data_IF_511832258945
#
_entry.id   IF_511832258945
#
_cell.length_a   1.000
_cell.length_b   1.000
_cell.length_c   1.000
_cell.angle_alpha   90.00
_cell.angle_beta   90.00
_cell.angle_gamma   90.00
#
_symmetry.space_group_name_H-M   'P 1'
#
loop_
_entity.id
_entity.type
_entity.pdbx_description
1 polymer ?
#
# COMPACT_ATOMS: atom_id res chain seq x y z
N UNK A 1 32.95 -17.91 17.28
CA UNK A 1 32.61 -19.70 16.93
C UNK A 1 31.98 -19.98 16.14
N UNK A 2 30.51 -18.82 15.55
CA UNK A 2 29.72 -19.05 14.37
C UNK A 2 30.11 -18.74 13.20
N UNK A 3 31.31 -18.13 12.05
CA UNK A 3 31.80 -17.76 11.12
C UNK A 3 32.21 -18.52 10.49
N UNK A 4 32.15 -20.02 11.03
CA UNK A 4 32.72 -20.95 9.89
C UNK A 4 31.82 -21.84 8.80
N UNK A 5 30.74 -21.66 9.51
CA UNK A 5 29.27 -22.87 8.62
C UNK A 5 29.06 -22.71 6.97
N UNK A 6 29.00 -20.72 6.88
CA UNK A 6 28.65 -20.45 5.60
C UNK A 6 29.42 -21.17 4.36
N UNK A 7 30.64 -21.43 4.26
CA UNK A 7 31.30 -22.20 3.09
C UNK A 7 30.81 -23.39 3.12
N UNK A 8 31.19 -24.36 4.24
CA UNK A 8 30.26 -25.56 4.16
C UNK A 8 29.11 -26.17 3.49
N UNK A 9 28.17 -25.15 4.51
CA UNK A 9 26.49 -25.01 4.07
C UNK A 9 26.65 -24.63 2.87
N UNK A 10 27.44 -23.72 1.94
CA UNK A 10 27.04 -23.27 0.69
C UNK A 10 27.26 -24.26 -0.65
N UNK A 11 28.74 -25.10 0.08
CA UNK A 11 29.35 -26.15 -0.59
C UNK A 11 28.45 -26.83 -1.35
N UNK A 12 27.64 -27.80 0.20
CA UNK A 12 26.41 -28.65 -0.12
C UNK A 12 25.42 -28.06 -0.59
N UNK A 13 25.15 -26.98 -0.51
CA UNK A 13 23.76 -26.57 -1.13
C UNK A 13 24.07 -26.45 -2.53
N UNK A 14 25.44 -26.21 -3.49
CA UNK A 14 26.12 -25.72 -4.71
C UNK A 14 25.54 -27.60 -4.88
N UNK A 15 26.26 -28.53 -4.34
CA UNK A 15 26.55 -29.99 -4.78
C UNK A 15 25.31 -30.48 -4.55
N UNK A 16 24.34 -30.13 -4.03
CA UNK A 16 23.03 -30.51 -4.17
C UNK A 16 22.19 -29.85 -5.10
N UNK A 17 22.36 -29.14 -5.47
CA UNK A 17 21.83 -28.29 -7.00
C UNK A 17 20.38 -27.02 -6.06
N UNK A 18 20.68 -27.01 -5.43
CA UNK A 18 20.30 -25.85 -4.36
C UNK A 18 20.43 -24.44 -5.11
N UNK A 19 19.51 -24.11 -5.23
CA UNK A 19 19.73 -22.47 -6.55
C UNK A 19 19.56 -21.04 -6.14
N UNK A 20 18.48 -21.21 -4.63
CA UNK A 20 18.70 -19.78 -3.88
C UNK A 20 18.46 -20.12 -2.60
N UNK A 21 19.43 -19.26 -1.17
CA UNK A 21 19.29 -19.71 -0.37
C UNK A 21 18.78 -18.31 0.68
N UNK A 22 17.80 -18.63 1.43
CA UNK A 22 17.39 -17.49 2.03
C UNK A 22 17.76 -17.65 3.62
N UNK A 23 17.95 -16.14 4.01
CA UNK A 23 18.13 -16.29 5.51
C UNK A 23 17.13 -15.25 6.15
N UNK A 24 16.74 -15.56 7.34
CA UNK A 24 16.15 -14.10 8.67
C UNK A 24 17.05 -14.49 9.23
N UNK A 25 17.49 -13.03 9.25
CA UNK A 25 18.08 -12.84 10.74
C UNK A 25 17.27 -11.76 11.24
N UNK A 26 17.14 -12.39 12.73
CA UNK A 26 16.47 -11.29 13.76
C UNK A 26 17.42 -9.84 13.82
N UNK A 27 16.65 -9.13 14.40
CA UNK A 27 17.69 -8.12 14.78
C UNK A 27 18.42 -7.96 16.07
N UNK A 28 17.97 -9.17 16.95
CA UNK A 28 18.74 -9.73 18.23
C UNK A 28 19.48 -10.05 17.68
N UNK A 29 20.33 -10.80 16.05
CA UNK A 29 21.50 -11.46 15.84
C UNK A 29 22.28 -10.62 14.61
N UNK A 30 21.83 -9.09 14.69
CA UNK A 30 22.34 -8.23 13.51
C UNK A 30 23.59 -8.14 13.12
N UNK A 31 24.88 -9.14 14.09
CA UNK A 31 25.90 -9.21 14.07
C UNK A 31 25.98 -10.25 12.85
N UNK A 32 25.31 -10.61 12.64
CA UNK A 32 25.43 -11.64 10.90
C UNK A 32 25.28 -11.07 9.81
N UNK A 33 24.71 -10.19 10.10
CA UNK A 33 24.32 -9.14 8.51
C UNK A 33 25.72 -8.79 7.58
N UNK A 34 26.83 -8.60 8.32
CA UNK A 34 28.13 -8.30 7.78
C UNK A 34 28.78 -9.74 7.37
N UNK A 35 28.55 -10.62 8.14
CA UNK A 35 29.00 -12.11 7.92
C UNK A 35 28.22 -13.06 6.92
N UNK A 36 27.11 -12.33 6.26
CA UNK A 36 26.49 -13.19 5.02
C UNK A 36 26.72 -12.18 4.02
N UNK A 37 27.12 -10.89 4.23
CA UNK A 37 27.16 -9.92 3.12
C UNK A 37 28.54 -10.12 2.46
N UNK A 38 29.38 -10.38 3.47
CA UNK A 38 30.65 -10.90 2.64
C UNK A 38 31.04 -12.23 2.24
N UNK A 39 29.96 -12.87 2.34
CA UNK A 39 29.70 -14.44 1.43
C UNK A 39 28.49 -14.69 0.55
N UNK A 40 29.00 -12.74 -0.10
CA UNK A 40 27.94 -12.85 -1.10
C UNK A 40 26.42 -13.15 -1.41
N UNK A 41 25.62 -12.92 0.13
CA UNK A 41 24.13 -12.58 0.14
C UNK A 41 23.95 -11.13 0.06
N UNK A 42 22.95 -10.88 -0.32
CA UNK A 42 22.08 -9.42 -0.84
C UNK A 42 21.22 -9.40 0.23
N UNK A 43 20.38 -7.75 0.56
CA UNK A 43 19.08 -7.65 1.06
C UNK A 43 18.27 -8.03 0.01
N UNK A 44 17.02 -8.39 0.61
CA UNK A 44 15.52 -8.80 0.26
C UNK A 44 14.49 -8.12 0.64
N UNK A 45 14.38 -7.92 1.62
CA UNK A 45 13.44 -7.09 2.49
C UNK A 45 13.60 -6.96 4.34
N UNK A 46 12.97 -6.11 4.33
CA UNK A 46 13.27 -6.18 6.13
C UNK A 46 11.62 -5.87 6.52
N UNK A 47 11.81 -6.33 8.01
CA UNK A 47 10.28 -5.74 9.08
C UNK A 47 11.45 -5.52 10.24
N UNK A 48 10.36 -4.55 11.31
CA UNK A 48 10.86 -3.93 12.29
C UNK A 48 11.70 -4.81 13.10
N UNK A 49 11.49 -6.01 12.86
CA UNK A 49 12.27 -7.68 14.00
C UNK A 49 13.14 -8.40 13.04
N UNK A 50 13.30 -8.14 11.44
CA UNK A 50 14.14 -9.16 11.33
C UNK A 50 14.60 -8.54 9.77
N UNK A 51 16.04 -9.20 9.13
CA UNK A 51 16.23 -8.68 7.72
C UNK A 51 16.05 -10.44 7.04
N UNK A 52 15.65 -10.06 6.22
CA UNK A 52 16.04 -11.18 5.00
C UNK A 52 16.54 -10.94 3.89
N UNK A 53 17.93 -11.62 3.30
CA UNK A 53 18.94 -11.74 2.94
C UNK A 53 19.07 -13.59 2.14
N UNK A 54 19.15 -12.57 0.34
CA UNK A 54 19.48 -13.88 -0.34
C UNK A 54 20.52 -14.11 -0.98
N UNK A 55 20.78 -15.58 -1.64
CA UNK A 55 22.14 -15.66 -2.71
C UNK A 55 21.27 -16.11 -3.13
N UNK A 56 21.70 -16.44 -5.03
CA UNK A 56 21.52 -17.02 -5.92
C UNK A 56 22.94 -17.70 -6.01
N UNK A 57 23.05 -18.65 -6.13
CA UNK A 57 23.93 -19.73 -5.78
C UNK A 57 24.51 -19.92 -7.79
N UNK A 58 23.89 -20.20 -8.62
CA UNK A 58 24.01 -20.39 -10.02
C UNK A 58 25.13 -19.32 -10.67
N UNK A 59 26.40 -19.60 -11.33
CA UNK A 59 26.83 -18.47 -11.95
C UNK A 59 26.78 -18.07 -13.61
N UNK A 60 26.18 -19.22 -13.71
CA UNK A 60 25.91 -19.20 -15.84
C UNK A 60 24.66 -18.91 -16.05
N UNK A 61 24.22 -18.51 -14.88
CA UNK A 61 22.82 -17.83 -15.12
C UNK A 61 21.64 -17.14 -14.73
N UNK A 62 20.82 -16.12 -15.02
CA UNK A 62 19.86 -15.08 -14.42
C UNK A 62 19.80 -15.47 -13.24
N UNK A 63 19.91 -14.53 -12.17
CA UNK A 63 19.36 -14.68 -11.12
C UNK A 63 17.32 -14.74 -11.11
N UNK A 64 16.50 -15.40 -10.82
CA UNK A 64 15.16 -15.82 -11.12
C UNK A 64 14.71 -16.01 -9.93
N UNK A 65 15.54 -15.96 -8.38
CA UNK A 65 14.60 -15.14 -7.14
C UNK A 65 13.66 -14.49 -7.41
N UNK A 66 12.34 -14.10 -7.08
CA UNK A 66 11.34 -13.19 -6.91
C UNK A 66 11.76 -12.09 -6.23
N UNK A 67 11.62 -10.54 -6.65
CA UNK A 67 11.77 -9.60 -5.63
C UNK A 67 10.88 -9.41 -4.53
N UNK A 68 11.29 -8.44 -3.29
CA UNK A 68 10.23 -8.38 -3.13
C UNK A 68 9.10 -7.24 -3.65
N UNK A 69 8.33 -7.26 -2.74
CA UNK A 69 6.78 -6.27 -2.97
C UNK A 69 7.19 -5.23 -2.69
N UNK A 70 6.77 -4.29 -4.31
CA UNK A 70 7.44 -2.42 -3.93
C UNK A 70 6.45 -1.39 -4.68
N UNK A 71 5.34 -1.94 -4.31
CA UNK A 71 3.80 -1.02 -4.98
C UNK A 71 3.30 -0.99 -3.36
N UNK A 72 2.71 0.45 -3.29
CA UNK A 72 1.89 0.88 -2.32
C UNK A 72 0.48 0.62 -2.77
N UNK A 73 -0.48 0.41 -1.90
CA UNK A 73 -1.74 0.41 -2.19
C UNK A 73 -2.69 1.27 -1.86
N UNK A 74 -3.26 2.19 -2.35
CA UNK A 74 -3.80 3.29 -1.78
C UNK A 74 -5.56 2.65 -2.59
N UNK A 75 -6.01 3.14 -1.53
CA UNK A 75 -7.68 2.86 -1.59
C UNK A 75 -8.91 3.73 -1.21
N UNK A 76 -9.76 4.85 -1.98
CA UNK A 76 -10.28 5.82 -2.01
C UNK A 76 -12.18 4.87 -2.00
N UNK A 77 -13.01 5.41 -1.18
CA UNK A 77 -14.48 5.50 -1.35
C UNK A 77 -15.09 6.02 -2.17
N UNK A 78 -15.94 5.87 -3.20
CA UNK A 78 -15.99 6.81 -4.20
C UNK A 78 -18.22 6.28 -3.72
N UNK A 79 -18.52 6.72 -2.44
CA UNK A 79 -19.85 6.63 -1.60
C UNK A 79 -21.14 7.71 -2.34
N UNK A 80 -22.05 6.94 -2.79
CA UNK A 80 -23.15 7.56 -3.41
C UNK A 80 -24.16 7.27 -2.85
N UNK A 81 -25.22 8.47 -2.87
CA UNK A 81 -26.66 8.23 -2.13
C UNK A 81 -27.50 7.76 -3.25
N UNK A 82 -28.43 7.51 -2.64
CA UNK A 82 -29.89 7.24 -3.90
C UNK A 82 -30.35 8.40 -4.60
N UNK A 83 -30.11 9.82 -3.95
CA UNK A 83 -30.06 10.88 -4.55
C UNK A 83 -29.26 11.60 -5.58
N UNK A 84 -28.06 10.37 -5.88
CA UNK A 84 -26.99 11.25 -6.31
C UNK A 84 -25.76 11.93 -5.96
N UNK A 85 -25.78 12.27 -4.51
CA UNK A 85 -24.96 12.53 -3.51
C UNK A 85 -23.65 12.43 -3.16
N UNK A 86 -22.78 12.58 -3.66
CA UNK A 86 -21.11 12.37 -3.17
C UNK A 86 -20.80 12.21 -2.07
N UNK A 87 -20.08 11.28 -1.53
CA UNK A 87 -19.36 11.71 0.03
C UNK A 87 -18.07 12.14 -0.15
N UNK A 88 -17.87 13.36 0.02
CA UNK A 88 -16.53 14.00 0.01
C UNK A 88 -15.72 14.67 1.54
N UNK A 89 -14.56 14.54 1.69
CA UNK A 89 -13.77 15.10 2.40
C UNK A 89 -12.59 16.10 2.06
N UNK A 90 -12.61 16.82 3.41
CA UNK A 90 -11.34 17.88 3.72
C UNK A 90 -10.63 17.53 4.20
N UNK A 91 -9.18 17.01 3.99
CA UNK A 91 -7.57 17.36 4.89
C UNK A 91 -7.65 18.28 5.71
N UNK A 92 -7.38 18.16 6.92
CA UNK A 92 -6.87 19.20 7.55
C UNK A 92 -5.45 19.83 7.97
N UNK A 93 -4.67 18.83 7.01
CA UNK A 93 -3.03 19.44 7.43
C UNK A 93 -2.42 19.67 5.87
N UNK A 94 -3.37 19.31 5.02
CA UNK A 94 -2.98 19.90 3.70
C UNK A 94 -3.10 21.81 3.31
N UNK A 95 -2.31 22.04 3.27
CA UNK A 95 -1.81 23.32 2.48
C UNK A 95 -3.00 23.99 1.44
N UNK A 96 -3.58 23.20 0.69
CA UNK A 96 -4.60 23.40 -0.35
C UNK A 96 -5.54 22.95 0.32
N UNK A 97 -6.83 23.69 -0.11
CA UNK A 97 -8.18 23.46 0.24
C UNK A 97 -8.95 22.67 -0.84
N UNK A 98 -8.95 21.28 -0.98
CA UNK A 98 -9.08 20.30 -2.13
C UNK A 98 -10.04 19.46 -1.35
N UNK A 99 -11.25 19.05 -2.17
CA UNK A 99 -12.10 18.09 -1.67
C UNK A 99 -11.79 16.78 -2.53
N UNK A 100 -11.87 16.29 -1.53
CA UNK A 100 -11.11 14.65 -2.53
C UNK A 100 -12.50 13.18 -1.82
N UNK A 101 -12.53 12.21 -2.23
CA UNK A 101 -13.20 11.01 -2.01
C UNK A 101 -12.16 10.70 -0.66
N UNK A 102 -13.27 10.06 0.28
CA UNK A 102 -12.81 9.73 1.32
C UNK A 102 -11.71 8.15 0.97
N UNK A 103 -10.45 8.15 1.80
CA UNK A 103 -9.56 6.90 1.59
C UNK A 103 -8.01 7.08 2.21
N UNK A 104 -7.74 6.37 1.93
CA UNK A 104 -5.88 6.39 2.86
C UNK A 104 -5.14 4.90 1.95
N UNK A 105 -4.48 4.46 3.02
CA UNK A 105 -3.60 3.13 2.49
C UNK A 105 -4.02 2.16 3.24
N UNK A 106 -3.86 0.90 2.11
CA UNK A 106 -4.20 -0.38 2.94
C UNK A 106 -2.91 -0.88 3.51
N UNK A 107 -3.95 -1.65 4.71
CA UNK A 107 -3.22 -2.41 5.88
C UNK A 107 -2.17 -3.51 5.28
N UNK A 108 -0.95 -4.02 6.31
CA UNK A 108 -0.51 -5.00 5.74
C UNK A 108 -1.74 -6.15 5.47
N UNK A 109 -1.67 -7.43 4.39
CA UNK A 109 -3.05 -7.81 4.51
C UNK A 109 -3.89 -7.55 4.55
N UNK A 110 -4.35 -6.78 4.04
CA UNK A 110 -6.14 -6.01 4.26
C UNK A 110 -6.54 -6.17 2.90
N UNK A 111 -7.99 -6.78 2.86
CA UNK A 111 -8.33 -6.78 1.42
C UNK A 111 -8.87 -4.77 1.05
N UNK A 112 -8.95 -4.90 -0.44
CA UNK A 112 -9.17 -3.74 -0.68
C UNK A 112 -10.89 -3.22 -0.17
N UNK A 113 -11.74 -3.64 -0.41
CA UNK A 113 -13.17 -3.63 -0.09
C UNK A 113 -13.24 -3.18 1.66
N UNK A 114 -12.07 -3.80 2.45
CA UNK A 114 -12.23 -3.53 3.99
C UNK A 114 -11.42 -2.21 3.76
N UNK A 115 -10.78 -2.02 3.42
CA UNK A 115 -10.07 -0.87 3.25
C UNK A 115 -10.79 0.36 2.94
N UNK A 116 -11.49 0.06 2.07
CA UNK A 116 -12.38 0.97 1.81
C UNK A 116 -13.42 1.73 2.52
N UNK A 117 -14.00 0.33 3.50
CA UNK A 117 -15.00 0.63 4.60
C UNK A 117 -14.30 1.03 5.94
N UNK A 118 -12.95 0.47 6.18
CA UNK A 118 -12.47 1.23 7.06
C UNK A 118 -12.17 2.98 7.19
N UNK A 119 -11.39 2.89 5.89
CA UNK A 119 -10.93 4.82 5.47
C UNK A 119 -12.64 5.37 5.48
N UNK A 120 -13.57 4.90 4.83
CA UNK A 120 -14.80 5.60 4.75
C UNK A 120 -15.07 6.07 5.82
N UNK A 121 -15.29 5.36 7.33
CA UNK A 121 -15.66 4.78 7.89
C UNK A 121 -14.93 5.90 9.11
N UNK A 122 -13.55 5.66 9.17
CA UNK A 122 -12.78 6.66 10.09
C UNK A 122 -12.63 8.26 10.18
N UNK A 123 -12.81 8.31 8.07
CA UNK A 123 -12.68 9.85 8.02
C UNK A 123 -14.10 10.45 8.14
N UNK A 124 -15.12 9.65 7.89
CA UNK A 124 -16.55 10.60 7.93
C UNK A 124 -17.52 9.52 8.69
N UNK A 125 -17.80 8.58 9.65
CA UNK A 125 -18.48 7.88 10.07
C UNK A 125 -19.68 7.35 9.88
N UNK A 126 -19.38 7.30 8.57
CA UNK A 126 -20.37 6.28 7.50
C UNK A 126 -20.25 4.95 7.11
N UNK A 127 -20.97 4.17 7.59
CA UNK A 127 -20.68 3.08 7.43
C UNK A 127 -21.37 2.55 5.83
N UNK A 128 -20.14 2.04 4.65
CA UNK A 128 -20.51 1.46 3.60
C UNK A 128 -20.52 0.33 2.99
N UNK A 129 -21.40 -0.17 2.33
CA UNK A 129 -21.28 -1.42 1.57
C UNK A 129 -20.42 -1.05 -0.06
N UNK A 130 -19.33 -2.19 0.13
CA UNK A 130 -19.01 -2.41 -1.19
C UNK A 130 -20.10 -2.82 -2.48
N UNK A 131 -20.15 -2.07 -3.38
CA UNK A 131 -20.77 -2.50 -4.96
C UNK A 131 -19.42 -3.10 -5.69
N UNK A 132 -18.68 -1.95 -6.05
CA UNK A 132 -17.73 -2.14 -7.53
C UNK A 132 -16.59 -1.92 -7.53
N UNK A 133 -15.62 -1.72 -8.27
CA UNK A 133 -14.76 -1.27 -8.52
C UNK A 133 -14.56 -0.58 -9.78
N UNK A 134 -14.64 1.27 -9.81
CA UNK A 134 -14.97 1.92 -10.66
C UNK A 134 -13.58 2.32 -11.32
N UNK A 135 -12.45 2.18 -11.67
CA UNK A 135 -10.85 1.87 -11.49
C UNK A 135 -9.89 1.87 -10.54
N UNK A 136 -8.76 1.69 -11.70
CA UNK A 136 -7.39 1.35 -10.79
C UNK A 136 -6.65 2.38 -11.61
N UNK A 137 -5.94 2.89 -10.61
CA UNK A 137 -4.69 4.12 -11.28
C UNK A 137 -2.88 3.47 -10.56
N UNK A 138 -2.27 3.52 -12.03
CA UNK A 138 -1.06 3.15 -11.49
C UNK A 138 -0.06 4.22 -11.94
N UNK A 139 0.78 4.37 -10.67
CA UNK A 139 1.93 5.86 -11.19
C UNK A 139 3.28 4.94 -10.58
N UNK A 140 4.09 5.11 -11.57
CA UNK A 140 5.52 4.22 -11.28
C UNK A 140 5.97 5.68 -10.31
N UNK A 141 6.97 5.22 -9.71
CA UNK A 141 8.11 6.08 -8.96
C UNK A 141 7.48 8.13 -8.42
N UNK A 142 6.79 6.78 -7.28
CA UNK A 142 6.45 7.63 -6.65
C UNK A 142 6.83 7.67 -5.12
N UNK A 143 6.57 7.09 -3.57
CA UNK A 143 7.65 6.99 -2.92
C UNK A 143 8.92 6.18 -2.90
N UNK A 144 10.39 6.43 -2.82
CA UNK A 144 11.08 5.44 -2.64
C UNK A 144 11.69 5.16 -3.79
N UNK A 145 10.65 5.42 -5.07
CA UNK A 145 11.05 4.46 -5.85
C UNK A 145 10.35 3.27 -6.45
N UNK A 146 9.67 3.42 -5.36
CA UNK A 146 8.17 2.53 -5.53
C UNK A 146 6.88 2.78 -6.56
N UNK A 147 5.95 1.99 -7.59
CA UNK A 147 4.59 2.52 -7.55
C UNK A 147 3.51 2.91 -6.40
N UNK A 148 2.66 3.65 -7.35
CA UNK A 148 1.49 3.77 -6.26
C UNK A 148 0.14 2.73 -7.58
N UNK A 149 -0.19 1.61 -6.12
CA UNK A 149 -1.44 1.66 -7.20
C UNK A 149 -2.80 1.93 -6.23
N UNK A 150 -3.78 2.58 -6.70
CA UNK A 150 -5.04 3.35 -6.23
C UNK A 150 -6.32 2.51 -6.59
N UNK A 151 -6.80 2.38 -6.01
CA UNK A 151 -8.20 1.63 -6.00
C UNK A 151 -9.26 2.31 -5.93
N UNK A 152 -10.24 2.82 -6.44
CA UNK A 152 -11.52 3.54 -6.53
C UNK A 152 -12.65 2.65 -6.17
N UNK A 153 -12.94 2.12 -5.20
CA UNK A 153 -14.44 1.83 -5.06
C UNK A 153 -15.84 1.78 -4.48
N UNK A 154 -17.01 2.19 -5.99
CA UNK A 154 -18.37 2.29 -5.60
C UNK A 154 -18.59 1.80 -4.50
N UNK A 155 -19.70 2.59 -3.37
CA UNK A 155 -19.86 2.12 -2.21
C UNK A 155 -21.35 2.93 -2.30
N UNK A 156 -22.51 2.05 -1.24
CA UNK A 156 -23.33 2.79 -0.78
C UNK A 156 -23.85 2.84 0.42
N UNK A 157 -23.98 4.31 1.18
CA UNK A 157 -23.92 4.32 2.55
C UNK A 157 -25.07 3.65 3.03
N UNK A 158 -24.51 3.27 4.68
CA UNK A 158 -25.77 2.67 5.31
C UNK A 158 -26.87 3.77 5.71
N UNK A 159 -25.83 4.94 6.32
CA UNK A 159 -25.96 5.77 7.01
C UNK A 159 -26.28 7.47 6.59
N UNK A 160 -26.54 8.28 6.45
CA UNK A 160 -26.33 9.37 6.15
C UNK A 160 -25.80 10.75 7.26
N UNK A 161 -26.11 10.66 8.40
CA UNK A 161 -25.40 11.15 9.08
C UNK A 161 -23.37 10.81 9.30
N UNK A 162 -23.51 11.77 8.99
CA UNK A 162 -21.42 12.15 9.01
C UNK A 162 -20.95 12.45 10.51
N UNK A 163 -20.44 11.87 10.83
CA UNK A 163 -19.50 12.39 12.44
C UNK A 163 -17.89 11.79 11.67
N UNK A 164 -17.09 13.23 11.39
CA UNK A 164 -15.96 13.05 10.54
C UNK A 164 -15.04 13.27 11.93
N UNK A 165 -13.84 12.53 12.17
CA UNK A 165 -12.34 12.81 12.91
C UNK A 165 -11.81 13.79 12.31
N UNK A 166 -12.16 14.90 13.21
CA UNK A 166 -11.84 15.97 13.69
C UNK A 166 -10.27 16.22 13.49
N UNK A 167 -9.30 15.43 13.67
CA UNK A 167 -8.31 15.15 13.52
C UNK A 167 -7.13 15.21 12.52
N UNK A 168 -7.71 14.17 11.75
CA UNK A 168 -7.30 14.16 10.62
C UNK A 168 -8.20 15.10 9.15
N UNK A 169 -9.66 15.11 9.39
CA UNK A 169 -10.82 15.79 8.29
C UNK A 169 -11.14 17.16 8.95
N UNK A 170 -10.68 18.06 7.83
CA UNK A 170 -11.55 19.92 8.49
C UNK A 170 -12.87 19.32 8.23
N UNK A 171 -13.39 18.86 7.03
CA UNK A 171 -15.02 19.04 6.56
C UNK A 171 -15.49 17.49 5.94
N UNK A 172 -16.30 17.43 6.16
CA UNK A 172 -16.79 16.37 5.56
C UNK A 172 -18.11 16.45 4.48
N UNK A 173 -18.88 16.31 3.87
CA UNK A 173 -20.56 16.73 3.43
C UNK A 173 -20.41 15.90 2.45
N UNK A 174 -22.03 15.50 1.92
CA UNK A 174 -22.93 15.49 1.11
C UNK A 174 -22.59 16.51 -0.36
N UNK A 175 -21.99 16.11 -1.57
CA UNK A 175 -21.76 17.00 -2.32
C UNK A 175 -22.35 16.67 -3.58
N UNK A 176 -23.22 17.51 -4.47
CA UNK A 176 -24.32 17.15 -5.49
C UNK A 176 -22.88 16.67 -6.81
N UNK A 177 -22.69 15.75 -7.72
CA UNK A 177 -21.97 15.07 -8.39
C UNK A 177 -21.52 16.21 -9.59
N UNK A 178 -22.37 17.04 -10.00
CA UNK A 178 -22.16 17.98 -11.06
C UNK A 178 -20.85 19.22 -10.47
N UNK A 179 -21.53 19.53 -9.16
CA UNK A 179 -20.44 20.61 -7.93
C UNK A 179 -19.22 19.76 -7.73
N UNK A 180 -18.83 18.85 -7.52
CA UNK A 180 -17.71 17.65 -7.61
C UNK A 180 -16.72 18.03 -8.74
N UNK A 181 -17.14 17.69 -9.73
CA UNK A 181 -17.04 17.85 -11.36
C UNK A 181 -16.38 19.36 -11.76
N UNK A 182 -17.12 20.12 -11.25
CA UNK A 182 -16.87 21.49 -11.73
C UNK A 182 -16.52 22.10 -10.63
N UNK A 183 -15.46 21.90 -9.61
CA UNK A 183 -15.11 22.52 -8.71
C UNK A 183 -13.81 23.21 -8.86
N UNK A 184 -13.67 23.72 -8.67
CA UNK A 184 -11.65 24.54 -8.70
C UNK A 184 -10.97 23.32 -7.33
N UNK A 185 -11.94 23.51 -6.30
CA UNK A 185 -11.05 22.56 -5.03
C UNK A 185 -11.26 21.25 -5.84
N UNK A 186 -11.66 20.62 -7.02
CA UNK A 186 -11.18 19.21 -6.61
C UNK A 186 -10.13 18.97 -7.66
N UNK A 187 -9.08 18.18 -7.55
CA UNK A 187 -8.36 17.52 -8.36
C UNK A 187 -8.57 17.37 -9.89
N UNK A 188 -8.13 17.07 -11.11
CA UNK A 188 -8.54 16.41 -12.33
C UNK A 188 -8.88 14.90 -12.71
N UNK A 189 -8.02 14.59 -11.47
CA UNK A 189 -8.21 12.72 -11.44
C UNK A 189 -9.62 12.43 -10.95
N UNK A 190 -9.66 13.15 -9.58
CA UNK A 190 -10.87 12.93 -8.74
C UNK A 190 -11.90 13.14 -10.07
N UNK A 191 -11.94 14.28 -10.82
CA UNK A 191 -13.25 14.57 -12.06
C UNK A 191 -13.56 13.22 -12.57
N UNK A 192 -12.33 13.04 -13.11
CA UNK A 192 -12.23 12.12 -14.00
C UNK A 192 -12.74 11.08 -13.66
N UNK A 193 -12.70 10.70 -12.97
CA UNK A 193 -13.33 9.01 -11.71
C UNK A 193 -14.50 9.72 -12.00
N UNK A 194 -15.26 11.01 -11.50
CA UNK A 194 -17.10 11.37 -11.25
C UNK A 194 -17.22 11.50 -12.54
N UNK A 195 -17.09 11.34 -13.48
CA UNK A 195 -17.40 11.55 -14.91
C UNK A 195 -18.08 10.20 -15.35
#
# INVERSE_FOLDING_TARGET
MLFNFFPASLKHYRETGIRGVWIKISIKQCSFIPVAVKHGFVYHHCYPTFIVVTQWLPKDEPNSLPTFATTYIGVAGFVVRDDGQLLVVKERFRTQDHWKLPGGMADYNEDIRETARREVLEETGIEAEFVSLVCIRHIPDFRFGCSDLYFVCLMTPKSTEIKFDAKEIADAKWMEMEAFISSPHVNDSNKFIAR
#
